data_IF_934973359009
#
_entry.id   IF_934973359009
#
_cell.length_a   1.000
_cell.length_b   1.000
_cell.length_c   1.000
_cell.angle_alpha   90.00
_cell.angle_beta   90.00
_cell.angle_gamma   90.00
#
_symmetry.space_group_name_H-M   'P 1'
#
loop_
_entity.id
_entity.type
_entity.pdbx_description
1 polymer ?
#
# COMPACT_ATOMS: atom_id res chain seq x y z
N UNK A 1 31.34 14.57 -15.84
CA UNK A 1 31.28 12.76 -15.31
C UNK A 1 30.76 12.51 -17.17
N UNK A 2 30.85 11.30 -17.25
CA UNK A 2 30.75 10.90 -18.85
C UNK A 2 29.52 10.27 -18.58
N UNK A 3 28.73 10.35 -19.99
CA UNK A 3 27.24 10.21 -20.01
C UNK A 3 27.05 8.88 -19.74
N UNK A 4 27.93 7.76 -20.25
CA UNK A 4 27.52 6.46 -19.79
C UNK A 4 27.57 5.88 -18.32
N UNK A 5 28.40 6.44 -17.57
CA UNK A 5 28.59 6.53 -16.30
C UNK A 5 27.51 7.01 -15.49
N UNK A 6 26.49 8.33 -16.08
CA UNK A 6 25.66 8.80 -15.29
C UNK A 6 24.27 7.72 -15.70
N UNK A 7 24.23 7.30 -16.92
CA UNK A 7 22.86 6.70 -17.61
C UNK A 7 23.62 4.94 -17.63
N UNK A 8 24.14 4.92 -16.71
CA UNK A 8 24.18 2.84 -16.69
C UNK A 8 23.24 2.39 -16.56
N UNK A 9 22.31 2.77 -15.93
CA UNK A 9 21.26 2.36 -15.13
C UNK A 9 20.04 2.26 -16.16
N UNK A 10 20.05 3.00 -17.11
CA UNK A 10 18.88 3.47 -18.16
C UNK A 10 19.25 2.34 -18.98
N UNK A 11 17.65 2.35 -19.92
CA UNK A 11 18.29 1.25 -21.05
C UNK A 11 17.34 1.89 -22.07
N UNK A 12 17.62 1.41 -23.38
CA UNK A 12 16.89 1.84 -24.65
C UNK A 12 15.48 1.09 -24.80
N UNK A 13 14.73 1.38 -24.89
CA UNK A 13 13.73 0.62 -25.36
C UNK A 13 12.94 1.33 -27.04
N UNK A 14 12.65 0.44 -27.79
CA UNK A 14 11.89 0.72 -28.89
C UNK A 14 10.66 1.31 -29.30
N UNK A 15 9.97 0.65 -28.43
CA UNK A 15 8.64 0.63 -27.36
C UNK A 15 8.27 0.77 -26.12
N UNK A 16 7.81 1.50 -25.30
CA UNK A 16 7.73 0.83 -24.05
C UNK A 16 6.31 -0.09 -23.68
N UNK A 17 5.27 0.22 -24.75
CA UNK A 17 4.01 -0.91 -24.81
C UNK A 17 4.32 -2.14 -25.72
N UNK A 18 5.42 -2.09 -26.77
CA UNK A 18 5.17 -3.90 -26.89
C UNK A 18 6.83 -4.42 -26.95
N UNK A 19 7.87 -3.61 -26.58
CA UNK A 19 9.56 -4.52 -26.13
C UNK A 19 8.66 -5.20 -24.94
N UNK A 20 9.72 -6.07 -24.70
CA UNK A 20 9.68 -7.19 -23.68
C UNK A 20 10.62 -6.06 -22.41
N UNK A 21 10.17 -6.20 -21.20
CA UNK A 21 10.92 -5.60 -19.88
C UNK A 21 11.70 -6.54 -19.38
N UNK A 22 12.83 -6.53 -19.74
CA UNK A 22 13.85 -7.84 -18.29
C UNK A 22 13.42 -7.30 -17.15
N UNK A 23 13.26 -8.14 -16.60
CA UNK A 23 13.48 -7.91 -14.96
C UNK A 23 14.41 -8.98 -14.46
N UNK A 24 15.18 -9.23 -15.27
CA UNK A 24 16.03 -10.62 -14.08
C UNK A 24 17.40 -9.78 -13.84
N UNK A 25 18.42 -9.01 -14.62
CA UNK A 25 18.87 -8.30 -13.90
C UNK A 25 18.48 -7.38 -12.79
N UNK A 26 17.02 -6.24 -12.52
CA UNK A 26 16.86 -5.84 -11.44
C UNK A 26 16.53 -6.64 -10.31
N UNK A 27 16.51 -8.03 -10.34
CA UNK A 27 16.11 -8.81 -9.46
C UNK A 27 17.38 -8.40 -8.02
N UNK A 28 18.68 -8.45 -8.48
CA UNK A 28 20.07 -8.19 -7.39
C UNK A 28 19.47 -6.76 -6.56
N UNK A 29 18.89 -5.63 -7.23
CA UNK A 29 18.54 -4.74 -6.39
C UNK A 29 17.22 -4.84 -5.98
N UNK A 30 16.45 -5.70 -5.65
CA UNK A 30 15.18 -5.82 -4.70
C UNK A 30 15.14 -7.13 -3.93
N UNK A 31 15.93 -6.52 -2.71
CA UNK A 31 15.92 -7.76 -1.24
C UNK A 31 14.64 -7.31 -0.71
N UNK A 32 14.21 -6.12 -0.26
CA UNK A 32 12.93 -5.81 0.35
C UNK A 32 11.67 -6.58 -0.37
N UNK A 33 11.59 -6.58 -1.81
CA UNK A 33 10.53 -6.86 -2.60
C UNK A 33 10.25 -8.51 -2.37
N UNK A 34 11.16 -9.00 -1.60
CA UNK A 34 11.15 -10.99 -1.53
C UNK A 34 10.42 -10.98 0.08
N UNK A 35 10.50 -10.32 0.84
CA UNK A 35 9.79 -9.96 2.09
C UNK A 35 7.77 -9.14 1.67
N UNK A 36 7.69 -9.00 1.11
CA UNK A 36 6.22 -8.33 0.80
C UNK A 36 5.23 -9.64 0.29
N UNK A 37 3.99 -9.54 1.14
CA UNK A 37 2.77 -10.24 0.62
C UNK A 37 2.86 -10.40 -1.35
N UNK A 38 2.94 -11.35 -1.56
CA UNK A 38 2.34 -11.41 -3.09
C UNK A 38 0.89 -11.97 -2.93
N UNK A 39 -0.30 -11.43 -3.81
CA UNK A 39 -1.32 -11.67 -3.86
C UNK A 39 -1.48 -12.25 -5.16
N UNK A 40 -1.69 -13.00 -5.90
CA UNK A 40 -1.63 -13.52 -7.16
C UNK A 40 -3.19 -13.01 -7.96
N UNK A 41 -3.95 -13.47 -7.11
CA UNK A 41 -5.58 -12.98 -7.75
C UNK A 41 -6.25 -12.04 -6.10
N UNK A 42 -6.13 -10.99 -6.47
CA UNK A 42 -6.46 -9.76 -6.16
C UNK A 42 -8.41 -9.96 -5.32
N UNK A 43 -8.82 -10.56 -6.46
CA UNK A 43 -10.49 -10.34 -6.40
C UNK A 43 -10.72 -11.41 -5.95
N UNK A 44 -10.16 -12.99 -5.77
CA UNK A 44 -10.38 -14.20 -5.12
C UNK A 44 -10.17 -13.84 -3.81
N UNK A 45 -8.80 -13.20 -3.32
CA UNK A 45 -8.53 -13.09 -1.79
C UNK A 45 -9.18 -11.97 -1.23
N UNK A 46 -9.61 -11.23 -2.17
CA UNK A 46 -10.62 -9.92 -1.51
C UNK A 46 -11.73 -11.04 -0.76
N UNK A 47 -12.72 -11.99 -1.80
CA UNK A 47 -14.13 -12.31 -1.73
C UNK A 47 -13.78 -13.11 -0.38
N UNK A 48 -12.69 -13.84 0.05
CA UNK A 48 -12.57 -15.04 0.48
C UNK A 48 -12.72 -14.23 2.07
N UNK A 49 -11.73 -13.34 1.88
CA UNK A 49 -11.07 -12.57 3.67
C UNK A 49 -12.26 -12.08 3.38
N UNK A 50 -13.82 -11.53 3.25
CA UNK A 50 -15.22 -10.95 3.39
C UNK A 50 -15.55 -12.19 3.65
N UNK A 51 -15.95 -13.29 2.99
CA UNK A 51 -16.79 -14.42 3.49
C UNK A 51 -16.23 -14.80 4.85
N UNK A 52 -14.89 -15.06 4.96
CA UNK A 52 -14.43 -15.73 6.86
C UNK A 52 -14.75 -14.21 7.45
N UNK A 53 -14.49 -13.20 7.48
CA UNK A 53 -14.78 -12.42 8.31
C UNK A 53 -16.84 -12.15 8.62
N UNK A 54 -17.64 -12.55 7.79
CA UNK A 54 -18.97 -12.65 7.88
C UNK A 54 -18.95 -13.94 9.20
N UNK A 55 -17.99 -14.96 9.10
CA UNK A 55 -18.58 -16.09 9.95
C UNK A 55 -17.62 -15.88 11.37
N UNK A 56 -18.78 -15.30 12.45
CA UNK A 56 -18.27 -15.53 13.34
C UNK A 56 -18.24 -14.46 14.58
N UNK A 57 -18.36 -13.90 15.51
CA UNK A 57 -17.98 -12.65 16.27
C UNK A 57 -19.41 -12.34 16.76
N UNK A 58 -19.28 -10.57 17.33
CA UNK A 58 -20.19 -10.27 17.90
C UNK A 58 -21.85 -9.47 17.09
N UNK A 59 -22.79 -9.52 17.36
CA UNK A 59 -23.54 -8.50 16.18
C UNK A 59 -23.41 -7.03 16.06
N UNK A 60 -23.83 -6.75 15.21
CA UNK A 60 -23.89 -5.26 15.62
C UNK A 60 -24.89 -4.43 16.60
N UNK A 61 -24.34 -3.34 17.29
CA UNK A 61 -25.08 -2.99 18.19
C UNK A 61 -24.82 -3.14 19.37
N UNK A 62 -24.45 -4.69 20.01
CA UNK A 62 -24.02 -5.08 20.99
C UNK A 62 -23.06 -4.39 22.39
N UNK A 63 -23.21 -4.66 23.39
CA UNK A 63 -22.40 -3.47 24.12
C UNK A 63 -21.11 -4.62 24.67
N UNK A 64 -19.35 -4.17 23.98
CA UNK A 64 -18.69 -5.42 24.46
C UNK A 64 -17.41 -5.11 25.51
N UNK A 65 -16.84 -5.42 26.01
CA UNK A 65 -15.52 -5.06 26.52
C UNK A 65 -14.73 -5.88 25.86
N UNK A 66 -13.66 -5.01 25.24
CA UNK A 66 -12.35 -5.38 24.39
C UNK A 66 -11.47 -5.24 25.57
N UNK A 67 -10.67 -6.62 25.64
CA UNK A 67 -9.29 -6.94 26.07
C UNK A 67 -7.94 -6.88 25.25
N UNK A 68 -7.10 -6.34 25.30
CA UNK A 68 -5.90 -6.25 24.11
C UNK A 68 -5.00 -6.75 24.76
N UNK A 69 -4.12 -7.53 23.72
CA UNK A 69 -2.93 -8.11 25.00
C UNK A 69 -1.61 -6.71 24.67
N UNK A 70 -0.82 -6.90 24.79
CA UNK A 70 0.68 -6.70 24.68
C UNK A 70 0.84 -5.07 24.15
N UNK A 71 -0.24 -4.14 24.59
CA UNK A 71 -0.70 -2.64 24.47
C UNK A 71 0.75 -1.79 25.77
N UNK A 72 1.16 -1.42 24.51
CA UNK A 72 2.35 -0.09 25.42
C UNK A 72 1.59 0.37 26.32
N UNK A 73 2.14 0.66 27.22
CA UNK A 73 2.20 1.53 28.92
C UNK A 73 1.80 2.88 28.52
N UNK A 74 2.89 3.43 27.40
CA UNK A 74 2.67 4.62 26.61
C UNK A 74 0.97 5.05 26.68
N UNK A 75 0.80 4.30 25.75
CA UNK A 75 -0.57 4.29 25.11
C UNK A 75 -2.00 4.14 26.44
N UNK A 76 -1.34 3.82 27.39
CA UNK A 76 -2.57 4.73 28.63
C UNK A 76 -2.59 5.98 29.16
N UNK A 77 -1.59 6.99 29.22
CA UNK A 77 -1.79 7.97 29.06
C UNK A 77 -2.35 8.94 28.18
N UNK A 78 -2.09 8.60 26.97
CA UNK A 78 -2.55 9.16 25.80
C UNK A 78 -3.25 8.93 24.86
N UNK A 79 -4.51 8.45 25.42
CA UNK A 79 -5.72 8.06 24.98
C UNK A 79 -6.92 9.06 24.87
N UNK A 80 -7.13 9.31 23.63
CA UNK A 80 -7.75 10.72 23.36
C UNK A 80 -8.82 10.28 23.59
N UNK A 81 -9.76 11.16 24.21
CA UNK A 81 -11.41 11.48 24.60
C UNK A 81 -12.60 10.77 23.14
N UNK A 82 -12.02 10.81 21.88
CA UNK A 82 -12.66 9.53 21.11
C UNK A 82 -11.99 8.36 20.86
N UNK A 83 -12.13 7.43 20.80
CA UNK A 83 -10.98 6.27 20.76
C UNK A 83 -12.08 5.44 19.39
N UNK A 84 -11.92 5.13 17.94
CA UNK A 84 -11.96 3.81 17.62
C UNK A 84 -11.40 2.84 17.16
N UNK A 85 -12.27 1.41 17.91
CA UNK A 85 -11.38 0.30 17.23
C UNK A 85 -11.87 -0.19 15.89
N UNK A 86 -10.81 -0.51 14.97
CA UNK A 86 -11.51 -1.43 13.78
C UNK A 86 -11.00 -2.87 14.20
N UNK A 87 -11.42 -3.93 13.53
CA UNK A 87 -11.17 -5.35 13.42
C UNK A 87 -10.24 -5.41 11.80
N UNK A 88 -9.04 -6.33 11.55
CA UNK A 88 -8.34 -6.10 10.71
C UNK A 88 -8.79 -7.57 10.06
N UNK A 89 -8.73 -7.21 8.76
CA UNK A 89 -9.25 -8.42 8.13
C UNK A 89 -8.38 -9.49 7.74
N UNK A 90 -8.07 -10.82 7.32
CA UNK A 90 -6.38 -11.94 7.29
C UNK A 90 -5.72 -10.91 6.32
N UNK A 91 -4.66 -11.12 6.50
CA UNK A 91 -3.63 -10.50 6.06
C UNK A 91 -3.64 -9.20 5.70
N UNK A 92 -4.08 -8.32 6.24
CA UNK A 92 -3.94 -6.99 6.23
C UNK A 92 -3.13 -6.18 7.03
N UNK A 93 -2.19 -6.64 7.81
CA UNK A 93 -0.88 -6.63 8.58
C UNK A 93 0.39 -6.88 7.86
N UNK A 94 0.38 -7.59 7.03
CA UNK A 94 1.59 -8.08 6.16
C UNK A 94 1.55 -6.94 5.23
N UNK A 95 2.78 -6.37 4.87
CA UNK A 95 3.10 -5.61 3.63
C UNK A 95 3.02 -6.34 2.54
N UNK A 96 2.23 -5.20 1.90
CA UNK A 96 2.49 -5.41 0.25
C UNK A 96 2.45 -4.31 -0.35
N UNK A 97 2.80 -4.21 -1.88
CA UNK A 97 2.50 -3.34 -3.12
C UNK A 97 0.77 -2.96 -3.01
N UNK A 98 0.66 -1.95 -2.74
CA UNK A 98 -0.41 -1.30 -3.39
C UNK A 98 -1.05 -0.37 -4.46
N UNK A 99 -1.72 -0.59 -5.29
CA UNK A 99 -1.86 0.55 -6.53
C UNK A 99 -3.41 1.33 -5.85
N UNK A 100 -2.80 2.65 -5.77
CA UNK A 100 -4.34 3.50 -5.62
C UNK A 100 -4.39 4.59 -6.74
N UNK A 101 -5.32 4.90 -6.90
CA UNK A 101 -6.00 5.26 -7.95
C UNK A 101 -6.61 7.28 -6.99
N UNK A 102 -5.92 8.16 -7.15
CA UNK A 102 -6.16 9.55 -6.87
C UNK A 102 -6.45 10.36 -7.59
N UNK A 103 -7.04 11.44 -7.74
CA UNK A 103 -7.17 12.32 -8.23
C UNK A 103 -7.27 13.91 -7.21
N UNK A 104 -5.74 14.76 -8.01
CA UNK A 104 -5.73 16.07 -7.16
C UNK A 104 -7.07 17.02 -7.28
N UNK A 105 -7.42 17.42 -6.15
CA UNK A 105 -8.10 18.36 -6.33
C UNK A 105 -8.23 19.60 -6.92
N UNK A 106 -8.94 20.77 -7.54
CA UNK A 106 -8.58 21.81 -8.29
C UNK A 106 -8.47 22.59 -7.41
N UNK A 107 -8.71 22.81 -6.26
CA UNK A 107 -8.26 23.62 -5.37
C UNK A 107 -6.67 23.59 -5.13
N UNK A 108 -6.04 22.86 -5.35
CA UNK A 108 -4.58 23.05 -4.81
C UNK A 108 -3.79 23.22 -5.90
N UNK A 109 -2.78 24.28 -5.69
CA UNK A 109 -2.32 25.12 -7.14
C UNK A 109 -0.92 24.91 -7.37
N UNK A 110 -0.67 23.94 -6.45
CA UNK A 110 0.91 23.23 -6.01
C UNK A 110 1.10 22.03 -7.14
N UNK A 111 2.00 21.67 -8.09
CA UNK A 111 2.41 20.68 -8.30
C UNK A 111 3.33 19.24 -7.71
N UNK A 112 2.66 18.50 -7.39
CA UNK A 112 3.04 17.77 -6.40
C UNK A 112 4.41 16.82 -7.28
N UNK A 113 5.56 16.62 -6.26
CA UNK A 113 6.31 15.72 -7.29
C UNK A 113 6.15 14.36 -6.62
N UNK A 114 6.35 13.55 -7.63
CA UNK A 114 7.07 12.17 -7.03
C UNK A 114 7.94 11.67 -6.20
N UNK A 115 8.15 11.34 -5.08
CA UNK A 115 8.53 10.80 -4.14
C UNK A 115 8.64 12.00 -3.22
N UNK A 116 7.68 13.39 -3.32
CA UNK A 116 8.01 13.88 -1.68
C UNK A 116 7.05 13.28 -0.90
N UNK A 117 7.22 13.77 0.32
CA UNK A 117 6.66 13.29 1.24
C UNK A 117 5.01 13.81 1.58
N UNK A 118 3.79 12.13 1.26
CA UNK A 118 2.72 12.53 0.83
C UNK A 118 1.96 11.66 1.85
N UNK A 119 1.19 12.13 2.74
CA UNK A 119 0.86 11.26 4.03
C UNK A 119 -0.69 10.52 3.16
N UNK A 120 -0.89 9.45 3.12
CA UNK A 120 -2.14 8.97 2.18
C UNK A 120 -2.91 8.43 3.26
N UNK A 121 -4.14 8.92 3.75
CA UNK A 121 -5.19 8.08 4.59
C UNK A 121 -6.05 7.24 3.79
N UNK A 122 -6.08 5.83 4.28
CA UNK A 122 -6.74 4.95 3.67
C UNK A 122 -7.44 4.18 4.31
N UNK A 123 -8.73 4.65 4.30
CA UNK A 123 -9.68 3.85 5.48
C UNK A 123 -8.78 4.27 7.21
N UNK A 124 -8.84 3.80 7.98
CA UNK A 124 -8.03 3.90 9.25
C UNK A 124 -6.54 4.53 9.50
N UNK A 125 -5.95 3.84 8.47
CA UNK A 125 -4.47 3.45 8.24
C UNK A 125 -4.04 4.93 7.32
N UNK A 126 -3.12 5.60 7.94
CA UNK A 126 -2.39 6.24 6.91
C UNK A 126 -0.54 5.85 6.28
N UNK A 127 -0.18 5.85 5.11
CA UNK A 127 0.43 5.28 4.35
C UNK A 127 1.33 6.60 3.92
N UNK A 128 2.45 6.14 3.26
CA UNK A 128 3.56 7.05 3.04
C UNK A 128 3.98 7.00 1.79
N UNK A 129 4.72 8.36 0.87
CA UNK A 129 6.00 8.17 0.00
C UNK A 129 5.37 7.04 -1.87
N UNK A 130 3.90 7.73 -2.05
CA UNK A 130 3.48 7.57 -3.20
C UNK A 130 4.46 7.08 -4.23
N UNK A 131 4.40 6.39 -5.28
CA UNK A 131 5.03 6.30 -7.23
C UNK A 131 3.93 6.67 -7.80
N UNK A 132 4.01 8.01 -8.30
CA UNK A 132 3.25 8.43 -9.53
C UNK A 132 3.48 7.85 -10.92
N UNK A 133 2.47 6.64 -11.01
CA UNK A 133 2.31 6.48 -12.83
C UNK A 133 0.77 6.67 -13.43
N UNK A 134 1.08 6.90 -14.62
CA UNK A 134 -0.25 6.77 -15.54
C UNK A 134 -1.45 5.81 -15.75
N UNK A 135 -2.21 6.38 -15.55
CA UNK A 135 -3.51 5.03 -15.19
C UNK A 135 -3.35 4.65 -17.40
N UNK A 136 -3.11 3.46 -17.10
CA UNK A 136 -3.14 2.73 -18.66
C UNK A 136 -2.97 1.32 -18.92
N UNK A 137 -4.14 0.56 -20.04
CA UNK A 137 -3.59 -0.81 -20.30
C UNK A 137 -2.68 -1.07 -20.83
N UNK A 138 -1.40 -1.19 -21.01
CA UNK A 138 -0.15 -2.35 -20.86
C UNK A 138 -0.69 -3.44 -21.68
N UNK A 139 -0.50 -4.28 -22.95
CA UNK A 139 -0.83 -5.38 -23.30
C UNK A 139 0.22 -6.44 -22.59
#
# INVERSE_FOLDING_TARGET
VLARERLAKFRGLRSLRTSKWETEEDRVHEEDWNRLLRISNYKGAKSQALHEALVGGVQPGTRVQVHLRNVPLSLRSSIPPITCLFSLLQHERKQTVMNFSMTLSSDYPIPIKSKEELIMQCGPRRFINPLFSQTGSTP
#
